data_IF_330984745068
#
_entry.id   IF_330984745068
#
_cell.length_a   1.000
_cell.length_b   1.000
_cell.length_c   1.000
_cell.angle_alpha   90.00
_cell.angle_beta   90.00
_cell.angle_gamma   90.00
#
_symmetry.space_group_name_H-M   'P 1'
#
loop_
_entity.id
_entity.type
_entity.pdbx_description
1 polymer ?
#
# COMPACT_ATOMS: atom_id res chain seq x y z
N UNK A 1 38.76 0.64 14.76
CA UNK A 1 38.04 -0.56 14.40
C UNK A 1 37.20 0.03 12.90
N UNK A 2 37.95 -0.49 11.65
CA UNK A 2 37.14 0.38 10.76
C UNK A 2 35.76 -0.99 10.18
N UNK A 3 34.39 -0.26 10.33
CA UNK A 3 33.42 -1.21 9.80
C UNK A 3 33.49 -1.48 8.33
N UNK A 4 33.26 -2.14 7.46
CA UNK A 4 32.95 -2.12 6.23
C UNK A 4 31.31 -1.53 5.61
N UNK A 5 31.58 -0.86 4.62
CA UNK A 5 30.59 -0.43 4.51
C UNK A 5 29.57 -0.96 3.66
N UNK A 6 29.60 -1.74 3.04
CA UNK A 6 28.70 -2.53 2.34
C UNK A 6 28.60 -3.78 3.15
N UNK A 7 28.69 -4.19 4.36
CA UNK A 7 28.51 -4.91 5.55
C UNK A 7 26.96 -4.00 6.19
N UNK A 8 27.29 -3.14 6.33
CA UNK A 8 26.33 -2.13 7.31
C UNK A 8 25.33 -1.91 6.27
N UNK A 9 25.19 -1.67 5.14
CA UNK A 9 24.17 -1.72 3.87
C UNK A 9 23.33 -2.89 4.30
N UNK A 10 23.84 -4.00 3.93
CA UNK A 10 23.43 -5.25 3.86
C UNK A 10 22.59 -5.61 5.54
N UNK A 11 23.31 -5.41 6.47
CA UNK A 11 22.42 -5.47 7.61
C UNK A 11 21.05 -4.83 7.65
N UNK A 12 21.49 -3.19 7.41
CA UNK A 12 20.64 -2.26 7.49
C UNK A 12 18.98 -2.77 6.31
N UNK A 13 19.32 -3.26 5.00
CA UNK A 13 18.43 -3.66 4.49
C UNK A 13 17.70 -5.27 4.55
N UNK A 14 18.22 -5.82 5.69
CA UNK A 14 17.65 -7.10 6.41
C UNK A 14 17.06 -6.91 7.46
N UNK A 15 17.43 -5.98 8.14
CA UNK A 15 16.51 -5.20 8.99
C UNK A 15 15.05 -4.75 9.06
N UNK A 16 15.58 -3.58 7.27
CA UNK A 16 14.19 -3.09 6.49
C UNK A 16 13.09 -3.97 6.14
N UNK A 17 13.51 -5.09 5.18
CA UNK A 17 13.16 -6.47 5.05
C UNK A 17 12.09 -7.41 6.11
N UNK A 18 12.95 -7.37 7.51
CA UNK A 18 12.74 -8.24 8.75
C UNK A 18 10.75 -6.97 9.31
N UNK A 19 11.58 -5.72 9.12
CA UNK A 19 10.47 -4.70 9.63
C UNK A 19 9.00 -4.39 8.76
N UNK A 20 9.66 -4.67 7.24
CA UNK A 20 8.47 -4.38 6.57
C UNK A 20 7.64 -5.99 6.33
N UNK A 21 7.82 -6.76 6.87
CA UNK A 21 7.46 -8.37 7.49
C UNK A 21 6.72 -8.28 8.46
N UNK A 22 7.01 -7.94 9.23
CA UNK A 22 6.23 -7.61 10.65
C UNK A 22 5.45 -6.46 10.78
N UNK A 23 5.67 -5.94 10.03
CA UNK A 23 4.18 -4.55 9.35
C UNK A 23 3.33 -5.45 9.06
N UNK A 24 3.63 -6.35 7.71
CA UNK A 24 1.87 -6.89 7.17
C UNK A 24 1.59 -7.80 7.97
N UNK A 25 2.43 -8.60 8.58
CA UNK A 25 2.01 -9.51 9.39
C UNK A 25 0.67 -8.98 10.75
N UNK A 26 1.08 -8.23 11.36
CA UNK A 26 0.88 -7.37 12.24
C UNK A 26 -0.71 -6.74 11.94
N UNK A 27 -0.36 -6.16 11.00
CA UNK A 27 -1.52 -5.15 10.58
C UNK A 27 -2.44 -6.40 9.88
N UNK A 28 -2.19 -7.37 8.58
CA UNK A 28 -3.19 -8.56 8.78
C UNK A 28 -3.65 -8.93 9.50
N UNK A 29 -3.01 -9.05 10.59
CA UNK A 29 -3.47 -10.27 11.68
C UNK A 29 -4.95 -9.02 12.47
N UNK A 30 -4.12 -8.43 12.67
CA UNK A 30 -5.63 -6.82 13.05
C UNK A 30 -6.44 -6.60 12.17
N UNK A 31 -6.46 -6.80 11.01
CA UNK A 31 -7.39 -6.79 10.22
C UNK A 31 -8.44 -8.34 10.33
N UNK A 32 -7.72 -9.23 9.97
CA UNK A 32 -8.27 -10.49 10.39
C UNK A 32 -9.39 -10.65 11.60
N UNK A 33 -8.46 -10.17 12.91
CA UNK A 33 -9.07 -10.17 14.17
C UNK A 33 -10.43 -9.39 13.89
N UNK A 34 -10.28 -8.30 13.77
CA UNK A 34 -11.40 -7.20 13.42
C UNK A 34 -11.98 -6.69 12.32
N UNK A 35 -13.11 -6.92 11.67
CA UNK A 35 -13.99 -6.99 10.93
C UNK A 35 -14.26 -5.25 10.62
N UNK A 36 -14.20 -4.54 11.35
CA UNK A 36 -14.25 -3.16 10.72
C UNK A 36 -12.96 -2.71 10.45
N UNK A 37 -12.31 -3.35 10.45
CA UNK A 37 -10.43 -2.62 9.93
C UNK A 37 -10.61 -3.44 8.66
N UNK A 38 -11.30 -4.43 8.02
CA UNK A 38 -10.93 -4.93 6.63
C UNK A 38 -11.14 -3.61 5.57
N UNK A 39 -11.47 -2.49 6.36
CA UNK A 39 -12.05 -1.24 5.29
C UNK A 39 -11.97 -1.47 3.38
N UNK A 40 -11.33 -0.78 2.73
CA UNK A 40 -11.89 -0.70 1.33
C UNK A 40 -11.57 -1.99 0.40
N UNK A 41 -10.92 -2.85 0.96
CA UNK A 41 -10.54 -4.08 0.18
C UNK A 41 -12.01 -5.29 0.59
N UNK A 42 -12.08 -5.27 1.64
CA UNK A 42 -13.48 -6.26 1.49
C UNK A 42 -15.37 -5.25 0.46
N UNK A 43 -14.65 -4.12 0.81
CA UNK A 43 -15.78 -3.34 -0.46
C UNK A 43 -15.16 -3.65 -1.78
N UNK A 44 -13.82 -3.53 -2.32
CA UNK A 44 -13.26 -4.04 -3.54
C UNK A 44 -14.06 -4.98 -4.07
N UNK A 45 -13.86 -5.71 -2.97
CA UNK A 45 -14.13 -7.51 -3.18
C UNK A 45 -15.65 -7.75 -3.75
N UNK A 46 -15.84 -7.54 -2.93
CA UNK A 46 -17.54 -7.19 -2.56
C UNK A 46 -18.21 -6.53 -4.71
N UNK A 47 -17.84 -5.40 -4.57
CA UNK A 47 -18.62 -4.63 -5.59
C UNK A 47 -17.61 -5.55 -6.58
N UNK A 48 -16.84 -6.62 -7.27
CA UNK A 48 -16.05 -7.28 -7.98
C UNK A 48 -16.77 -8.27 -8.12
N UNK A 49 -17.58 -8.57 -7.18
CA UNK A 49 -18.31 -9.87 -7.38
C UNK A 49 -20.00 -9.21 -7.64
N UNK A 50 -19.89 -7.73 -7.62
CA UNK A 50 -21.27 -7.74 -7.97
C UNK A 50 -21.56 -7.84 -9.23
N UNK A 51 -20.39 -6.79 -9.94
CA UNK A 51 -19.90 -6.67 -11.34
C UNK A 51 -19.91 -8.19 -12.18
N UNK A 52 -19.77 -9.17 -11.41
CA UNK A 52 -19.29 -10.48 -12.36
C UNK A 52 -21.07 -11.13 -12.14
N UNK A 53 -22.28 -11.12 -10.93
CA UNK A 53 -23.12 -11.02 -11.07
C UNK A 53 -24.30 -10.45 -11.98
N UNK A 54 -23.36 -8.58 -12.85
CA UNK A 54 -24.38 -8.04 -13.28
C UNK A 54 -25.57 -7.31 -12.28
N UNK A 55 -25.15 -7.20 -10.85
CA UNK A 55 -25.95 -6.40 -9.87
C UNK A 55 -25.23 -4.74 -9.86
N UNK A 56 -26.33 -4.33 -9.53
CA UNK A 56 -25.32 -2.70 -9.21
C UNK A 56 -24.59 -2.66 -7.78
N UNK A 57 -23.12 -2.16 -8.17
CA UNK A 57 -22.32 -1.99 -7.15
C UNK A 57 -22.72 -0.93 -6.29
N UNK A 58 -23.05 0.13 -6.64
CA UNK A 58 -23.35 1.28 -5.93
C UNK A 58 -24.59 0.66 -4.74
N UNK A 59 -25.76 0.12 -4.86
CA UNK A 59 -26.68 0.10 -4.22
C UNK A 59 -26.89 -1.61 -3.21
N UNK A 60 -25.62 -2.16 -3.55
CA UNK A 60 -25.43 -3.08 -2.46
C UNK A 60 -24.66 -3.46 -1.78
N UNK A 61 -24.78 -3.42 0.02
CA UNK A 61 -23.99 -3.25 0.84
C UNK A 61 -23.15 -4.54 0.67
N UNK A 62 -21.84 -4.46 1.45
CA UNK A 62 -21.33 -5.74 1.67
C UNK A 62 -22.12 -6.57 2.60
N UNK A 63 -21.78 -7.79 2.62
CA UNK A 63 -22.47 -8.66 2.99
C UNK A 63 -22.82 -8.51 4.19
N UNK A 64 -22.64 -7.52 5.14
CA UNK A 64 -23.29 -7.68 6.87
C UNK A 64 -23.46 -5.76 6.87
N UNK A 65 -24.01 -5.45 6.11
CA UNK A 65 -24.41 -4.24 5.54
C UNK A 65 -24.53 -2.53 6.25
N UNK A 66 -22.99 -2.96 6.30
CA UNK A 66 -22.48 -1.69 6.92
C UNK A 66 -21.31 -0.96 5.79
N UNK A 67 -21.60 -1.29 5.02
CA UNK A 67 -20.17 -0.20 3.80
C UNK A 67 -21.16 -0.55 2.68
N UNK A 68 -20.95 1.06 1.73
CA UNK A 68 -21.42 0.48 -0.10
C UNK A 68 -20.06 1.25 -0.39
N UNK A 69 -19.87 0.43 -2.13
CA UNK A 69 -18.85 1.28 -2.56
C UNK A 69 -19.05 2.76 -3.14
N UNK A 70 -18.17 3.39 -3.11
CA UNK A 70 -18.42 5.19 -3.34
C UNK A 70 -17.03 5.55 -4.25
N UNK A 71 -16.82 4.40 -4.80
CA UNK A 71 -15.78 4.30 -6.38
C UNK A 71 -15.87 4.31 -7.30
N UNK A 72 -14.97 4.95 -8.73
CA UNK A 72 -15.22 4.55 -9.86
C UNK A 72 -15.48 3.77 -9.82
N UNK A 73 -16.35 2.98 -11.50
CA UNK A 73 -16.27 1.50 -11.37
C UNK A 73 -15.34 0.33 -11.81
N UNK A 74 -14.57 1.19 -12.60
CA UNK A 74 -13.26 0.69 -13.32
C UNK A 74 -12.41 -0.11 -12.09
N UNK A 75 -12.47 0.11 -10.96
CA UNK A 75 -11.50 -0.44 -10.24
C UNK A 75 -12.65 -1.37 -9.43
N UNK A 76 -13.82 -1.68 -9.40
CA UNK A 76 -14.01 -2.85 -9.10
C UNK A 76 -14.22 -4.24 -10.20
N UNK A 77 -14.36 -3.54 -11.54
CA UNK A 77 -13.77 -4.12 -12.52
C UNK A 77 -12.66 -4.48 -12.45
N UNK A 78 -11.39 -4.11 -12.48
CA UNK A 78 -10.14 -4.16 -12.08
C UNK A 78 -9.84 -5.26 -11.00
N UNK A 79 -10.54 -5.53 -10.34
CA UNK A 79 -10.73 -6.06 -8.74
C UNK A 79 -11.19 -7.69 -9.36
N UNK A 80 -11.95 -7.76 -10.68
CA UNK A 80 -12.70 -8.95 -10.91
C UNK A 80 -12.22 -10.08 -10.67
N UNK A 81 -10.78 -10.54 -11.65
CA UNK A 81 -9.71 -11.93 -11.05
C UNK A 81 -9.19 -11.87 -9.75
N UNK A 82 -9.86 -11.13 -8.50
CA UNK A 82 -9.58 -11.23 -7.40
C UNK A 82 -10.73 -11.58 -6.41
N UNK A 83 -11.98 -11.71 -7.18
CA UNK A 83 -13.54 -11.60 -6.49
C UNK A 83 -13.22 -13.02 -6.22
N UNK A 84 -12.79 -14.01 -6.44
CA UNK A 84 -13.06 -15.81 -6.06
C UNK A 84 -12.14 -15.83 -4.52
N UNK A 85 -11.09 -14.98 -4.18
CA UNK A 85 -10.53 -15.23 -3.52
C UNK A 85 -11.32 -15.13 -2.04
N UNK A 86 -10.52 -16.00 -1.01
CA UNK A 86 -10.96 -15.73 0.43
C UNK A 86 -10.41 -14.09 0.54
N UNK A 87 -11.16 -13.45 1.97
CA UNK A 87 -10.40 -12.23 2.49
C UNK A 87 -9.28 -12.44 2.53
N UNK A 88 -8.92 -13.15 3.87
CA UNK A 88 -7.46 -13.18 3.78
C UNK A 88 -6.43 -12.96 3.16
N UNK A 89 -6.24 -13.72 2.07
CA UNK A 89 -5.56 -13.95 1.29
C UNK A 89 -5.49 -12.48 0.25
N UNK A 90 -6.58 -11.90 0.06
CA UNK A 90 -6.60 -10.68 -0.19
C UNK A 90 -6.01 -9.42 0.67
N UNK A 91 -6.67 -9.56 1.51
CA UNK A 91 -5.60 -8.61 2.57
C UNK A 91 -4.41 -8.38 2.39
N UNK A 92 -3.75 -9.73 2.69
CA UNK A 92 -2.05 -10.02 2.63
C UNK A 92 -1.83 -9.14 1.21
N UNK A 93 -2.41 -9.65 0.08
CA UNK A 93 -2.17 -8.92 -1.39
C UNK A 93 -2.38 -7.27 -1.51
N UNK A 94 -3.34 -7.22 -0.26
CA UNK A 94 -3.18 -5.34 -0.78
C UNK A 94 -2.60 -4.56 0.22
N UNK A 95 -1.63 -5.56 1.47
CA UNK A 95 -0.84 -5.10 2.37
C UNK A 95 0.30 -5.10 1.75
N UNK A 96 0.63 -5.54 0.67
CA UNK A 96 1.80 -5.94 -0.06
C UNK A 96 2.27 -4.75 -0.98
N UNK A 97 0.67 -5.05 -2.37
CA UNK A 97 0.75 -3.80 -2.73
C UNK A 97 0.93 -2.43 -2.16
N UNK A 98 -0.04 -1.77 -1.20
CA UNK A 98 0.19 -0.73 -0.79
C UNK A 98 1.55 -0.28 -0.60
N UNK A 99 2.48 -1.54 0.41
CA UNK A 99 4.04 -1.20 0.92
C UNK A 99 4.35 -0.67 -0.52
N UNK A 100 4.07 -1.79 -1.46
CA UNK A 100 5.00 -1.51 -2.54
C UNK A 100 4.92 -0.32 -3.58
N UNK A 101 3.49 0.31 -3.15
CA UNK A 101 3.18 1.85 -3.93
C UNK A 101 3.70 2.90 -2.96
N UNK A 102 4.12 2.73 -1.71
CA UNK A 102 4.73 3.55 -1.11
C UNK A 102 5.83 3.68 -1.29
N UNK A 103 6.61 2.71 -1.44
CA UNK A 103 8.18 2.99 -2.00
C UNK A 103 8.27 3.21 -3.18
N UNK A 104 7.60 2.94 -4.66
CA UNK A 104 7.09 3.73 -5.59
C UNK A 104 6.78 4.88 -5.68
N UNK A 105 5.95 5.76 -4.64
CA UNK A 105 5.22 6.59 -4.84
C UNK A 105 6.72 7.82 -4.62
N UNK A 106 7.80 7.38 -3.21
CA UNK A 106 8.39 7.37 -2.41
C UNK A 106 10.37 8.31 -3.38
N UNK A 107 9.86 7.10 -4.37
CA UNK A 107 11.27 7.22 -5.15
C UNK A 107 10.90 8.13 -6.73
N UNK A 108 9.74 7.86 -7.03
CA UNK A 108 8.86 8.34 -7.91
C UNK A 108 8.98 9.92 -7.94
N UNK A 109 8.42 10.39 -7.16
CA UNK A 109 8.18 11.77 -6.09
C UNK A 109 9.76 12.38 -6.48
N UNK A 110 10.55 11.91 -5.64
CA UNK A 110 12.08 12.34 -5.51
C UNK A 110 12.28 12.63 -6.86
N UNK A 111 12.54 11.64 -8.05
CA UNK A 111 13.20 11.97 -8.98
C UNK A 111 12.11 12.76 -10.06
N UNK A 112 10.63 12.79 -9.97
CA UNK A 112 10.31 14.28 -10.67
C UNK A 112 10.82 15.70 -9.81
N UNK A 113 10.59 15.93 -8.58
CA UNK A 113 11.05 16.86 -7.85
C UNK A 113 12.35 17.33 -7.90
N UNK A 114 13.34 16.35 -8.10
CA UNK A 114 15.04 16.96 -7.76
C UNK A 114 15.50 16.50 -9.19
N UNK A 115 15.04 15.88 -10.20
CA UNK A 115 15.40 16.12 -11.45
C UNK A 115 16.77 14.90 -11.41
N UNK A 116 16.68 14.21 -10.34
CA UNK A 116 17.89 13.30 -10.32
C UNK A 116 17.30 11.76 -9.36
N UNK A 117 17.92 10.51 -9.64
CA UNK A 117 17.52 9.29 -9.00
C UNK A 117 18.19 9.50 -7.80
N UNK A 118 16.45 8.79 -6.43
CA UNK A 118 17.43 8.56 -5.12
C UNK A 118 18.25 7.85 -4.93
N UNK A 119 18.41 7.16 -6.01
CA UNK A 119 19.98 6.49 -5.72
C UNK A 119 21.27 6.90 -6.49
N UNK A 120 20.96 8.05 -7.45
CA UNK A 120 22.43 8.81 -7.49
C UNK A 120 22.87 9.69 -6.16
N UNK A 121 22.41 9.38 -4.92
CA UNK A 121 22.65 10.01 -4.29
C UNK A 121 23.55 9.24 -3.60
N UNK A 122 24.58 10.30 -2.71
CA UNK A 122 25.45 9.53 -1.71
C UNK A 122 24.59 9.24 -0.74
N UNK A 123 25.84 7.90 -0.10
CA UNK A 123 24.82 6.65 1.10
C UNK A 123 24.38 7.48 2.09
N UNK A 124 25.48 8.44 2.69
CA UNK A 124 24.93 8.86 3.68
C UNK A 124 23.69 9.98 3.78
N UNK A 125 23.48 10.77 2.43
CA UNK A 125 22.72 11.56 2.27
C UNK A 125 21.22 10.39 2.15
N UNK A 126 21.09 9.17 1.33
CA UNK A 126 20.18 8.71 1.36
C UNK A 126 19.51 7.84 2.11
N UNK A 127 20.73 7.64 3.52
CA UNK A 127 19.94 7.16 4.57
C UNK A 127 19.55 8.57 5.80
N UNK A 128 19.80 9.62 5.64
CA UNK A 128 19.54 11.28 6.19
C UNK A 128 18.34 11.48 5.41
N UNK A 129 17.84 11.49 4.04
CA UNK A 129 16.70 11.77 3.34
C UNK A 129 15.77 10.28 3.55
N UNK A 130 16.07 9.64 3.56
CA UNK A 130 15.04 8.14 3.66
C UNK A 130 14.58 7.93 5.44
N UNK A 131 15.55 8.16 6.21
CA UNK A 131 15.06 8.28 7.82
C UNK A 131 14.30 9.29 8.00
N UNK A 132 14.58 10.38 7.91
CA UNK A 132 13.31 11.42 7.68
C UNK A 132 12.33 11.48 7.25
N UNK A 133 12.13 11.14 5.98
CA UNK A 133 11.00 10.55 5.54
C UNK A 133 10.16 10.05 6.05
N UNK A 134 10.34 8.48 6.32
CA UNK A 134 10.33 7.37 7.00
C UNK A 134 9.74 8.18 8.14
N UNK A 135 10.78 8.79 9.50
CA UNK A 135 9.50 9.19 10.65
C UNK A 135 8.84 10.21 10.47
N UNK A 136 8.73 11.25 9.49
CA UNK A 136 7.75 12.17 9.15
C UNK A 136 6.19 11.04 8.81
N UNK A 137 6.32 10.37 8.05
CA UNK A 137 5.42 9.51 7.22
C UNK A 137 4.61 8.48 8.08
N UNK A 138 5.80 7.80 8.57
CA UNK A 138 5.65 5.94 9.21
C UNK A 138 4.08 6.12 9.80
N UNK A 139 3.54 7.00 10.41
CA UNK A 139 2.41 6.90 11.25
C UNK A 139 1.54 6.99 10.17
N UNK A 140 1.02 7.99 8.77
CA UNK A 140 0.36 7.96 8.37
C UNK A 140 0.14 6.56 7.47
N UNK A 141 1.27 6.12 7.24
CA UNK A 141 1.90 4.85 6.45
C UNK A 141 1.03 3.37 6.69
N UNK A 142 1.38 3.56 8.34
CA UNK A 142 0.96 2.04 9.19
C UNK A 142 -0.88 2.78 9.42
N UNK A 143 -1.42 3.78 9.70
CA UNK A 143 -2.49 3.94 9.92
C UNK A 143 -3.28 3.50 7.99
N UNK A 144 -3.04 4.07 7.34
CA UNK A 144 -3.60 3.39 6.19
C UNK A 144 -3.10 1.89 5.63
N UNK A 145 -2.29 1.47 6.72
CA UNK A 145 -2.06 -0.36 5.68
C UNK A 145 -2.95 -0.68 6.96
N UNK A 146 -2.93 -0.06 8.38
CA UNK A 146 -4.34 -0.78 9.70
C UNK A 146 -5.30 -0.85 9.08
N UNK A 147 -5.92 -0.01 8.22
CA UNK A 147 -7.36 0.03 7.81
C UNK A 147 -7.62 -0.31 6.24
N UNK A 148 -6.26 -0.92 5.59
CA UNK A 148 -6.72 -1.41 4.16
C UNK A 148 -7.46 0.11 3.27
N UNK A 149 -6.81 1.28 3.73
CA UNK A 149 -7.13 1.72 3.10
C UNK A 149 -6.97 1.93 1.51
N UNK A 150 -7.91 2.44 0.03
CA UNK A 150 -7.35 3.07 -0.97
C UNK A 150 -5.96 4.36 -1.24
N UNK A 151 -6.34 4.89 -0.03
CA UNK A 151 -5.82 6.50 -0.08
C UNK A 151 -4.77 6.23 -0.98
N UNK A 152 -3.52 5.18 -0.55
CA UNK A 152 -2.19 5.14 -1.56
C UNK A 152 -2.42 4.82 -2.27
N UNK A 153 -3.07 4.24 -3.14
CA UNK A 153 -3.43 3.83 -4.77
C UNK A 153 -3.96 5.01 -5.09
N UNK A 154 -4.75 6.01 -4.62
CA UNK A 154 -4.99 7.39 -4.95
C UNK A 154 -3.80 8.40 -5.00
N UNK A 155 -3.10 8.24 -4.22
CA UNK A 155 -1.47 8.97 -4.04
C UNK A 155 -0.12 8.84 -4.76
N UNK A 156 -0.65 7.17 -5.40
CA UNK A 156 0.26 6.75 -6.51
C UNK A 156 -0.36 7.48 -7.94
N UNK A 157 -1.22 7.08 -8.13
CA UNK A 157 -2.07 7.62 -9.05
C UNK A 157 -1.74 9.25 -9.88
N UNK A 158 -1.85 9.86 -8.62
CA UNK A 158 -1.53 11.90 -8.22
C UNK A 158 0.10 11.72 -8.53
N UNK A 159 0.90 10.87 -8.29
CA UNK A 159 2.52 10.54 -8.42
C UNK A 159 2.68 10.29 -10.17
N UNK A 160 2.18 9.63 -10.55
CA UNK A 160 2.17 9.32 -11.79
C UNK A 160 1.47 10.21 -12.59
N UNK A 161 0.50 10.95 -12.41
CA UNK A 161 -0.34 12.12 -13.32
C UNK A 161 1.00 12.96 -13.53
N UNK A 162 1.87 13.88 -12.00
CA UNK A 162 3.24 14.57 -11.86
C UNK A 162 4.06 13.78 -12.76
N UNK A 163 4.11 12.72 -12.90
CA UNK A 163 5.58 12.48 -13.52
C UNK A 163 5.57 12.37 -15.02
N UNK A 164 3.99 12.67 -15.41
CA UNK A 164 3.75 12.77 -17.34
C UNK A 164 3.61 14.52 -17.69
N UNK A 165 3.62 14.98 -16.39
CA UNK A 165 3.50 16.55 -16.99
C UNK A 165 5.42 16.78 -17.00
#
# INVERSE_FOLDING_TARGET
MRINPSALSKIGLAIGVVGVCLVIVISCSKQLRRQDSRGDVEVFQHAARLVLSGDDIYNVPTARGRLFYLYLPLLAVLMTPLAGLSIAPLIYLWAIFNIFLVGWIILTFYKTIAGASFFALPLKSRWFVGFFSLLLSIRAVLYHIDLAQANILILAVAVFGLKLL
#
